data_IF_200584392950
#
_entry.id   IF_200584392950
#
_cell.length_a   1.000
_cell.length_b   1.000
_cell.length_c   1.000
_cell.angle_alpha   90.00
_cell.angle_beta   90.00
_cell.angle_gamma   90.00
#
_symmetry.space_group_name_H-M   'P 1'
#
loop_
_entity.id
_entity.type
_entity.pdbx_description
1 polymer ?
#
# COMPACT_ATOMS: atom_id res chain seq x y z
N UNK A 1 6.19 22.62 19.47
CA UNK A 1 4.72 22.59 18.92
C UNK A 1 4.37 20.88 19.22
N UNK A 2 2.95 20.76 19.89
CA UNK A 2 2.68 19.78 20.27
C UNK A 2 2.12 19.40 19.43
N UNK A 3 2.51 17.55 18.65
CA UNK A 3 2.08 17.11 17.49
C UNK A 3 0.41 16.50 18.51
N UNK A 4 -0.12 17.45 17.44
CA UNK A 4 -1.88 16.94 17.52
C UNK A 4 -2.28 15.30 16.98
N UNK A 5 -3.17 14.89 17.52
CA UNK A 5 -3.28 13.43 17.43
C UNK A 5 -4.04 13.65 15.73
N UNK A 6 -4.23 14.81 15.41
CA UNK A 6 -4.86 14.46 13.69
C UNK A 6 -3.73 14.50 13.15
N UNK A 7 -2.79 14.80 13.46
CA UNK A 7 -1.55 15.05 12.51
C UNK A 7 -0.48 13.40 12.46
N UNK A 8 -0.64 12.54 13.86
CA UNK A 8 -0.64 11.55 13.94
C UNK A 8 -1.24 10.47 12.61
N UNK A 9 -2.55 10.40 12.70
CA UNK A 9 -3.81 10.14 12.06
C UNK A 9 -3.36 9.87 10.20
N UNK A 10 -3.31 11.60 10.07
CA UNK A 10 -3.09 11.70 9.03
C UNK A 10 -1.75 11.10 8.74
N UNK A 11 -0.83 11.21 8.81
CA UNK A 11 0.66 9.95 9.05
C UNK A 11 0.03 8.90 8.54
N UNK A 12 -0.49 8.11 9.80
CA UNK A 12 -0.72 6.80 9.50
C UNK A 12 -1.63 6.80 7.97
N UNK A 13 -2.91 7.81 7.97
CA UNK A 13 -3.59 7.54 6.68
C UNK A 13 -2.76 7.63 5.52
N UNK A 14 -1.39 8.62 5.45
CA UNK A 14 -0.94 8.32 4.35
C UNK A 14 0.21 7.50 3.90
N UNK A 15 0.35 6.42 5.09
CA UNK A 15 1.22 5.12 5.58
C UNK A 15 0.32 4.12 4.32
N UNK A 16 -0.99 4.15 4.72
CA UNK A 16 -1.78 3.29 4.08
C UNK A 16 -2.39 3.51 2.87
N UNK A 17 -2.33 4.74 2.67
CA UNK A 17 -2.35 5.23 0.87
C UNK A 17 -1.04 4.60 0.45
N UNK A 18 -0.24 5.28 0.37
CA UNK A 18 1.44 5.29 -0.12
C UNK A 18 1.83 3.15 -0.14
N UNK A 19 1.54 2.74 0.80
CA UNK A 19 1.47 1.42 0.98
C UNK A 19 0.81 0.74 -0.09
N UNK A 20 -0.75 1.15 -0.38
CA UNK A 20 -1.73 0.34 -0.92
C UNK A 20 -1.63 0.19 -2.32
N UNK A 21 -1.31 2.22 -3.18
CA UNK A 21 -0.53 1.97 -4.31
C UNK A 21 0.54 1.84 -4.92
N UNK A 22 1.61 1.33 -4.20
CA UNK A 22 2.71 1.63 -4.88
C UNK A 22 2.90 -0.47 -4.54
N UNK A 23 1.92 -0.71 -3.12
CA UNK A 23 1.61 -2.32 -3.28
C UNK A 23 1.53 -3.16 -4.40
N UNK A 24 0.24 -2.34 -5.44
CA UNK A 24 -0.18 -2.74 -6.18
C UNK A 24 0.71 -2.70 -7.78
N UNK A 25 0.83 -1.42 -7.29
CA UNK A 25 2.02 -1.01 -8.80
C UNK A 25 3.19 -1.72 -8.88
N UNK A 26 3.71 -2.12 -7.32
CA UNK A 26 5.31 -3.44 -7.72
C UNK A 26 4.82 -4.60 -7.71
N UNK A 27 3.21 -4.85 -7.35
CA UNK A 27 2.78 -6.22 -7.77
C UNK A 27 2.34 -6.70 -9.07
N UNK A 28 2.49 -5.67 -9.68
CA UNK A 28 1.55 -5.27 -11.33
C UNK A 28 2.93 -5.77 -12.18
N UNK A 29 4.45 -4.78 -11.94
CA UNK A 29 5.29 -4.94 -12.70
C UNK A 29 6.21 -5.67 -11.92
N UNK A 30 6.47 -6.70 -10.95
CA UNK A 30 6.83 -7.80 -10.46
C UNK A 30 6.12 -9.36 -11.43
N UNK A 31 4.88 -9.05 -11.17
CA UNK A 31 4.29 -10.30 -12.19
C UNK A 31 4.33 -9.90 -13.24
N UNK A 32 4.35 -9.13 -14.28
CA UNK A 32 4.83 -8.61 -15.72
C UNK A 32 6.29 -9.20 -15.84
N UNK A 33 7.02 -8.74 -14.96
CA UNK A 33 8.72 -9.35 -15.15
C UNK A 33 8.74 -10.50 -14.84
N UNK A 34 8.04 -11.23 -14.06
CA UNK A 34 8.32 -12.95 -13.69
C UNK A 34 7.75 -13.67 -14.94
N UNK A 35 6.68 -13.42 -15.37
CA UNK A 35 6.35 -13.93 -16.19
C UNK A 35 6.12 -15.64 -15.77
N UNK A 36 5.97 -16.21 -17.22
CA UNK A 36 5.82 -17.83 -16.52
C UNK A 36 7.26 -18.48 -16.50
N UNK A 37 8.19 -17.74 -16.12
CA UNK A 37 9.69 -18.01 -16.58
C UNK A 37 10.40 -18.01 -14.87
N UNK A 38 9.49 -17.94 -14.04
CA UNK A 38 10.00 -18.47 -12.48
C UNK A 38 10.29 -16.46 -12.22
N UNK A 39 10.41 -16.12 -10.59
CA UNK A 39 10.71 -15.35 -10.45
C UNK A 39 12.36 -15.51 -10.05
N UNK A 40 13.32 -14.61 -9.08
CA UNK A 40 14.70 -15.18 -8.44
C UNK A 40 14.12 -16.52 -7.49
N UNK A 41 15.08 -17.11 -7.86
CA UNK A 41 14.91 -18.87 -6.85
C UNK A 41 14.79 -18.56 -5.61
N UNK A 42 15.37 -17.52 -4.96
CA UNK A 42 15.54 -17.21 -3.59
C UNK A 42 14.22 -16.32 -3.35
N UNK A 43 13.51 -16.34 -4.33
CA UNK A 43 12.10 -15.55 -3.90
C UNK A 43 10.93 -16.39 -3.70
N UNK A 44 10.93 -17.82 -5.13
CA UNK A 44 9.97 -18.75 -5.39
C UNK A 44 10.27 -19.62 -4.10
N UNK A 45 11.70 -19.65 -3.53
CA UNK A 45 11.76 -20.18 -1.77
C UNK A 45 11.00 -19.74 -1.00
N UNK A 46 11.48 -18.73 -1.03
CA UNK A 46 10.48 -17.91 -0.18
C UNK A 46 9.16 -17.89 0.13
N UNK A 47 8.14 -17.95 -1.14
CA UNK A 47 7.10 -18.15 -0.97
C UNK A 47 6.04 -19.25 -1.19
N UNK A 48 7.25 -20.04 -1.62
CA UNK A 48 6.55 -21.62 -1.44
C UNK A 48 6.05 -21.75 -3.38
N UNK A 49 6.22 -20.68 -3.90
CA UNK A 49 5.27 -20.76 -5.15
C UNK A 49 6.13 -20.10 -6.39
N UNK A 50 5.96 -21.06 -7.59
CA UNK A 50 6.95 -20.20 -8.67
C UNK A 50 6.37 -19.55 -9.72
N UNK A 51 7.05 -18.75 -10.47
CA UNK A 51 6.19 -17.62 -11.35
C UNK A 51 6.04 -16.42 -11.14
N UNK A 52 5.28 -16.15 -11.58
CA UNK A 52 4.28 -15.05 -11.58
C UNK A 52 3.94 -14.67 -10.00
N UNK A 53 3.33 -15.68 -9.74
CA UNK A 53 2.59 -15.32 -8.41
C UNK A 53 3.64 -15.03 -6.82
N UNK A 54 5.04 -15.49 -7.29
CA UNK A 54 5.84 -15.44 -6.13
C UNK A 54 6.31 -13.90 -5.97
N UNK A 55 6.64 -13.69 -7.91
CA UNK A 55 7.24 -12.48 -8.02
C UNK A 55 6.04 -10.92 -7.29
N UNK A 56 4.85 -11.26 -8.30
CA UNK A 56 4.00 -10.72 -7.33
C UNK A 56 4.01 -11.02 -6.40
N UNK A 57 4.07 -11.45 -5.26
CA UNK A 57 3.66 -11.33 -3.76
C UNK A 57 4.90 -10.90 -3.48
N UNK A 58 6.15 -10.83 -3.96
CA UNK A 58 7.34 -10.13 -3.65
C UNK A 58 7.54 -8.71 -3.49
N UNK A 59 6.73 -8.15 -4.85
CA UNK A 59 6.54 -7.16 -6.01
C UNK A 59 5.58 -5.96 -4.23
N UNK A 60 4.64 -7.16 -4.26
CA UNK A 60 3.57 -6.46 -3.60
C UNK A 60 4.12 -6.13 -1.65
N UNK A 61 4.76 -6.84 -1.32
CA UNK A 61 5.64 -6.90 -0.23
C UNK A 61 6.45 -5.69 0.15
N UNK A 62 7.01 -5.75 -1.01
CA UNK A 62 8.02 -4.56 -1.23
C UNK A 62 7.67 -3.31 -1.51
N UNK A 63 6.74 -3.25 -2.25
CA UNK A 63 6.16 -1.77 -2.72
C UNK A 63 4.98 -1.50 -1.56
N UNK A 64 4.50 -2.31 -0.98
CA UNK A 64 3.64 -1.90 0.25
C UNK A 64 4.64 -1.56 1.53
N UNK A 65 6.08 -1.73 1.35
CA UNK A 65 6.83 -1.18 2.82
C UNK A 65 7.07 -0.33 2.54
N UNK A 66 8.01 -0.21 1.11
CA UNK A 66 8.82 1.06 0.43
C UNK A 66 7.66 2.44 0.56
N UNK A 67 6.70 2.05 -0.19
CA UNK A 67 5.26 3.12 -0.32
C UNK A 67 4.75 3.75 0.80
N UNK A 68 4.62 2.95 2.30
CA UNK A 68 4.17 3.63 3.19
C UNK A 68 4.81 4.30 3.58
N UNK A 69 6.61 3.81 3.92
CA UNK A 69 7.58 4.66 4.05
C UNK A 69 8.04 5.89 3.07
N UNK A 70 8.15 5.95 2.42
CA UNK A 70 8.25 7.38 1.24
C UNK A 70 6.91 7.91 1.62
N UNK A 71 5.29 7.69 1.80
CA UNK A 71 4.49 8.46 1.75
C UNK A 71 4.35 9.18 3.05
N UNK A 72 4.52 8.67 4.18
CA UNK A 72 4.85 8.83 4.84
C UNK A 72 6.14 9.66 5.56
N UNK A 73 7.48 9.84 4.97
CA UNK A 73 8.42 10.47 4.85
C UNK A 73 8.04 11.92 4.79
N UNK A 74 7.70 12.01 3.14
CA UNK A 74 6.94 12.81 2.11
C UNK A 74 6.00 13.82 2.96
N UNK A 75 4.84 12.88 3.52
CA UNK A 75 4.03 13.74 3.96
C UNK A 75 4.42 14.55 5.48
N UNK A 76 5.23 13.84 6.79
CA UNK A 76 6.01 14.51 7.45
C UNK A 76 6.43 15.85 7.24
N UNK A 77 7.02 16.15 6.02
CA UNK A 77 7.45 17.50 5.81
C UNK A 77 6.56 18.08 5.00
N UNK A 78 5.48 17.80 4.57
CA UNK A 78 4.22 18.72 4.33
C UNK A 78 3.65 19.53 5.48
N UNK A 79 3.59 21.03 4.88
CA UNK A 79 2.72 21.90 5.69
C UNK A 79 1.63 21.52 5.35
N UNK A 80 0.75 21.02 6.19
CA UNK A 80 -0.62 21.06 6.27
C UNK A 80 -1.55 21.94 6.71
N UNK A 81 -3.03 22.42 6.15
CA UNK A 81 -4.01 23.33 6.86
C UNK A 81 -4.24 22.71 7.93
N UNK A 82 -4.70 21.08 7.14
CA UNK A 82 -6.42 20.58 8.16
C UNK A 82 -5.54 19.06 7.53
N UNK A 83 -4.93 18.57 9.02
CA UNK A 83 -4.73 16.93 8.41
C UNK A 83 -6.17 16.36 9.05
N UNK A 84 -7.28 16.83 9.38
CA UNK A 84 -8.28 15.60 9.30
C UNK A 84 -8.70 15.41 8.20
N UNK A 85 -9.26 16.59 7.36
CA UNK A 85 -9.40 16.58 5.65
C UNK A 85 -8.32 15.76 4.84
N UNK A 86 -7.34 15.73 5.27
CA UNK A 86 -6.32 15.02 4.61
C UNK A 86 -6.19 13.75 4.92
N UNK A 87 -6.56 12.99 5.90
CA UNK A 87 -6.47 11.69 6.29
C UNK A 87 -7.67 11.30 5.60
N UNK A 88 -8.61 11.49 5.46
CA UNK A 88 -9.51 11.20 5.08
C UNK A 88 -10.00 11.11 3.62
N UNK A 89 -9.28 11.96 2.67
CA UNK A 89 -9.16 12.07 1.24
C UNK A 89 -8.06 11.07 1.09
N UNK A 90 -6.89 10.54 2.00
CA UNK A 90 -5.91 9.49 1.85
C UNK A 90 -6.86 8.28 2.12
N UNK A 91 -7.48 8.22 3.27
CA UNK A 91 -8.01 6.91 3.03
C UNK A 91 -9.03 6.48 2.22
N UNK A 92 -9.45 7.59 1.44
CA UNK A 92 -10.98 7.46 0.46
C UNK A 92 -10.16 7.02 -0.81
N UNK A 93 -8.91 7.74 -0.97
CA UNK A 93 -8.06 8.02 -2.04
C UNK A 93 -7.45 6.18 -2.34
N UNK A 94 -6.86 5.87 -0.63
CA UNK A 94 -6.66 4.45 -1.16
C UNK A 94 -7.82 3.13 -1.78
N UNK A 95 -8.85 3.36 -1.12
CA UNK A 95 -9.98 2.55 -1.59
C UNK A 95 -9.88 2.76 -2.83
N UNK A 96 -10.78 4.12 -3.26
CA UNK A 96 -11.14 4.36 -4.93
C UNK A 96 -9.70 4.74 -6.18
N UNK A 97 -8.99 4.68 -6.17
CA UNK A 97 -7.81 4.92 -7.01
C UNK A 97 -7.37 3.51 -7.77
N UNK A 98 -7.37 2.41 -6.85
CA UNK A 98 -7.01 1.22 -7.30
C UNK A 98 -8.34 0.50 -7.85
N UNK A 99 -9.10 0.87 -7.21
CA UNK A 99 -10.45 0.55 -7.83
C UNK A 99 -10.71 0.85 -9.17
N UNK A 100 -10.91 2.34 -9.36
CA UNK A 100 -10.57 2.65 -10.74
C UNK A 100 -9.85 1.98 -11.35
N UNK A 101 -8.26 2.03 -11.24
CA UNK A 101 -7.17 1.36 -11.73
C UNK A 101 -7.74 -0.32 -12.24
N UNK A 102 -7.99 -0.87 -11.48
CA UNK A 102 -8.57 -2.68 -11.64
C UNK A 102 -9.93 -2.17 -12.55
N UNK A 103 -10.49 -1.24 -12.53
CA UNK A 103 -12.04 -1.27 -13.22
C UNK A 103 -10.97 -0.64 -14.82
N UNK A 104 -10.40 0.54 -14.95
CA UNK A 104 -9.87 0.70 -16.23
C UNK A 104 -8.54 -0.44 -16.59
N UNK A 105 -7.74 -1.12 -15.87
CA UNK A 105 -6.84 -2.31 -16.58
C UNK A 105 -7.95 -3.66 -17.39
N UNK A 106 -8.63 -4.07 -16.09
CA UNK A 106 -9.83 -4.90 -16.81
C UNK A 106 -10.85 -4.83 -17.51
N UNK A 107 -10.61 -3.87 -18.62
CA UNK A 107 -11.56 -3.03 -19.49
C UNK A 107 -11.37 -3.03 -20.86
N UNK A 108 -11.75 -4.20 -22.11
CA UNK A 108 -12.55 -5.08 -22.16
C UNK A 108 -12.50 -6.63 -22.85
N UNK A 109 -13.27 -7.36 -22.42
CA UNK A 109 -14.43 -7.74 -21.71
C UNK A 109 -14.19 -8.36 -20.27
N UNK A 110 -14.59 -8.19 -19.23
CA UNK A 110 -14.59 -8.89 -18.21
C UNK A 110 -15.31 -10.10 -18.61
N UNK A 111 -14.71 -11.87 -18.60
CA UNK A 111 -15.52 -12.93 -18.21
C UNK A 111 -16.24 -12.58 -17.09
N UNK A 112 -17.69 -12.90 -16.29
CA UNK A 112 -18.51 -12.63 -15.88
C UNK A 112 -18.26 -12.61 -14.37
N UNK A 113 -17.14 -13.10 -13.87
CA UNK A 113 -16.37 -12.95 -11.85
C UNK A 113 -15.16 -12.17 -11.91
N UNK A 114 -14.64 -11.55 -12.81
CA UNK A 114 -12.97 -10.81 -12.60
C UNK A 114 -13.79 -9.57 -12.04
N UNK A 115 -15.17 -8.75 -11.84
CA UNK A 115 -15.42 -7.23 -11.63
C UNK A 115 -15.93 -7.98 -10.18
N UNK A 116 -16.00 -9.31 -9.56
CA UNK A 116 -16.09 -9.37 -8.25
C UNK A 116 -15.03 -9.64 -7.21
N UNK A 117 -13.57 -9.94 -8.33
CA UNK A 117 -12.44 -10.13 -7.51
C UNK A 117 -11.39 -9.16 -7.20
N UNK A 118 -11.89 -7.77 -8.14
CA UNK A 118 -11.55 -6.95 -7.70
C UNK A 118 -11.30 -5.77 -5.97
N UNK A 119 -12.72 -5.72 -5.83
CA UNK A 119 -12.47 -5.52 -4.04
C UNK A 119 -12.01 -6.39 -2.98
N UNK A 120 -11.95 -7.57 -3.27
CA UNK A 120 -11.52 -8.22 -2.15
C UNK A 120 -9.84 -8.58 -1.89
N UNK A 121 -9.23 -8.19 -3.76
CA UNK A 121 -7.54 -8.00 -3.30
C UNK A 121 -7.11 -6.51 -3.26
N UNK A 122 -8.07 -5.17 -3.29
CA UNK A 122 -8.04 -3.68 -2.55
C UNK A 122 -7.54 -4.02 -1.45
N UNK A 123 -8.93 -4.53 -0.64
CA UNK A 123 -9.10 -4.62 1.08
C UNK A 123 -7.85 -5.42 1.45
N UNK A 124 -7.77 -7.02 1.03
CA UNK A 124 -6.25 -7.27 1.55
C UNK A 124 -5.11 -6.68 1.25
N UNK A 125 -4.85 -5.82 0.11
CA UNK A 125 -3.82 -4.83 0.04
C UNK A 125 -3.61 -3.32 0.96
N UNK A 126 -4.86 -3.00 1.14
CA UNK A 126 -4.83 -2.07 2.52
C UNK A 126 -4.79 -2.86 3.39
N UNK A 127 -5.71 -4.07 3.95
CA UNK A 127 -5.38 -4.12 5.63
C UNK A 127 -3.34 -4.59 5.80
N UNK A 128 -3.14 -5.02 4.65
CA UNK A 128 -1.69 -5.65 5.06
C UNK A 128 -0.97 -4.36 4.91
N UNK A 129 -1.37 -3.25 4.07
CA UNK A 129 -0.71 -1.91 4.79
C UNK A 129 -0.72 -1.24 6.00
N UNK A 130 -1.40 -2.02 6.87
CA UNK A 130 -2.28 -1.53 8.41
C UNK A 130 -0.64 -1.33 9.16
N UNK A 131 -0.16 -2.55 8.69
CA UNK A 131 0.72 -3.36 9.78
C UNK A 131 2.14 -2.25 9.79
N UNK A 132 2.94 -2.00 8.95
CA UNK A 132 3.67 -1.19 8.24
C UNK A 132 3.47 0.02 8.48
N UNK A 133 2.34 0.46 8.35
CA UNK A 133 2.14 2.11 8.48
C UNK A 133 1.98 2.20 10.06
N UNK A 134 1.50 1.58 11.07
CA UNK A 134 1.32 1.55 12.02
C UNK A 134 2.65 1.15 12.79
N UNK A 135 3.85 0.93 12.23
CA UNK A 135 4.74 0.25 12.62
C UNK A 135 5.80 1.68 12.73
N UNK A 136 5.98 2.16 11.07
CA UNK A 136 6.71 3.04 10.71
C UNK A 136 6.10 4.67 11.68
N UNK A 137 4.79 4.62 11.91
CA UNK A 137 4.13 5.95 12.16
C UNK A 137 4.85 5.64 14.23
N UNK A 138 4.06 4.52 14.76
CA UNK A 138 4.91 4.65 16.25
C UNK A 138 6.14 4.89 16.23
N UNK A 139 7.52 4.45 15.39
CA UNK A 139 8.61 4.57 14.89
C UNK A 139 8.92 6.04 15.18
N UNK A 140 8.50 6.85 14.30
CA UNK A 140 8.25 8.30 13.53
C UNK A 140 8.28 9.09 15.19
N UNK A 141 7.45 8.58 15.59
CA UNK A 141 6.70 9.75 16.98
C UNK A 141 6.90 8.77 17.87
N UNK A 142 8.34 8.01 18.03
CA UNK A 142 8.26 7.71 19.36
C UNK A 142 8.58 8.14 20.92
N UNK A 143 9.56 8.65 20.21
CA UNK A 143 9.38 9.83 21.34
C UNK A 143 9.00 10.83 21.70
N UNK A 144 7.84 11.48 21.35
CA UNK A 144 6.79 11.38 21.18
C UNK A 144 5.60 10.85 22.47
N UNK A 145 5.51 9.34 21.90
CA UNK A 145 4.21 8.70 22.26
C UNK A 145 4.73 8.54 23.69
N UNK A 146 6.31 8.30 24.20
CA UNK A 146 7.03 7.93 25.08
C UNK A 146 7.17 9.13 26.75
N UNK A 147 6.46 10.18 25.63
CA UNK A 147 6.55 11.55 26.90
C UNK A 147 4.99 11.67 28.13
N UNK A 148 4.44 10.44 28.37
CA UNK A 148 3.40 10.54 29.26
C UNK A 148 4.11 9.63 30.01
#
# INVERSE_FOLDING_TARGET
>A
MELSKTKIFAEFSAGIFGGTVLGIAAFLAMTTYGGNYGCWSSIDSLFGTVGYESCGSFGALTGVLVGALLAMILFSKAKITNYTKVAIYLLLGAFILPFLYGVIIFWPPFEDGDLLLVPPVILTFMAFSVIPSLLITGAINWRKLWKF
#
